data_IF_783156992340
#
_entry.id   IF_783156992340
#
_cell.length_a   1.000
_cell.length_b   1.000
_cell.length_c   1.000
_cell.angle_alpha   90.00
_cell.angle_beta   90.00
_cell.angle_gamma   90.00
#
_symmetry.space_group_name_H-M   'P 1'
#
loop_
_entity.id
_entity.type
_entity.pdbx_description
1 polymer ?
#
# COMPACT_ATOMS: atom_id res chain seq x y z
N UNK A 1 -8.77 -17.02 -16.84
CA UNK A 1 -8.31 -17.86 -17.85
C UNK A 1 -7.41 -18.61 -16.79
N UNK A 2 -7.36 -20.39 -16.43
CA UNK A 2 -6.39 -21.08 -16.09
C UNK A 2 -5.26 -21.45 -17.19
N UNK A 3 -4.35 -20.51 -16.76
CA UNK A 3 -3.25 -20.57 -18.01
C UNK A 3 -2.59 -22.05 -18.00
N UNK A 4 -2.74 -23.00 -18.78
CA UNK A 4 -2.02 -24.37 -18.62
C UNK A 4 -0.45 -24.35 -18.95
N UNK A 5 0.23 -24.88 -17.66
CA UNK A 5 1.19 -24.72 -17.53
C UNK A 5 2.33 -26.21 -18.31
N UNK A 6 3.10 -25.47 -19.64
CA UNK A 6 3.36 -26.50 -20.70
C UNK A 6 4.48 -26.13 -20.91
N UNK A 7 5.17 -25.42 -20.47
CA UNK A 7 6.63 -25.38 -20.59
C UNK A 7 7.38 -25.42 -19.29
N UNK A 8 8.97 -26.29 -19.68
CA UNK A 8 9.25 -27.36 -18.88
C UNK A 8 9.93 -25.93 -18.59
N UNK A 9 10.59 -25.85 -16.98
CA UNK A 9 11.07 -24.46 -16.75
C UNK A 9 12.74 -25.43 -16.75
N UNK A 10 13.21 -26.33 -17.04
CA UNK A 10 14.31 -27.03 -17.17
C UNK A 10 15.02 -25.98 -18.54
N UNK A 11 14.14 -25.90 -19.66
CA UNK A 11 14.42 -25.43 -21.37
C UNK A 11 14.83 -24.17 -20.94
N UNK A 12 13.66 -23.69 -19.89
CA UNK A 12 13.90 -22.06 -19.87
C UNK A 12 14.99 -21.37 -19.13
N UNK A 13 15.53 -21.96 -17.95
CA UNK A 13 16.56 -21.92 -17.32
C UNK A 13 18.12 -22.32 -18.44
N UNK A 14 18.25 -23.21 -19.10
CA UNK A 14 19.16 -23.34 -20.48
C UNK A 14 19.18 -21.90 -21.50
N UNK A 15 18.16 -21.61 -22.07
CA UNK A 15 17.47 -20.56 -22.64
C UNK A 15 18.10 -19.32 -21.99
N UNK A 16 17.92 -19.05 -20.85
CA UNK A 16 17.58 -17.89 -20.46
C UNK A 16 19.75 -17.46 -19.71
N UNK A 17 20.10 -19.23 -19.40
CA UNK A 17 21.61 -18.90 -18.74
C UNK A 17 21.11 -18.44 -17.21
N UNK A 18 20.46 -18.97 -16.43
CA UNK A 18 20.23 -19.02 -15.49
C UNK A 18 19.98 -20.04 -14.43
N UNK A 19 20.23 -20.00 -13.23
CA UNK A 19 19.94 -21.30 -11.95
C UNK A 19 18.13 -20.62 -11.33
N UNK A 20 18.00 -22.00 -11.35
CA UNK A 20 16.53 -22.34 -10.72
C UNK A 20 16.38 -21.77 -9.91
N UNK A 21 16.77 -21.59 -8.68
CA UNK A 21 16.65 -20.59 -7.21
C UNK A 21 16.87 -19.03 -8.10
N UNK A 22 17.45 -18.82 -9.00
CA UNK A 22 17.31 -17.49 -9.59
C UNK A 22 15.82 -17.11 -10.14
N UNK A 23 15.46 -18.40 -11.30
CA UNK A 23 14.17 -18.42 -11.78
C UNK A 23 12.96 -17.81 -10.23
N UNK A 24 13.08 -18.80 -9.74
CA UNK A 24 12.40 -19.08 -8.83
C UNK A 24 12.11 -17.70 -7.67
N UNK A 25 13.39 -17.14 -7.63
CA UNK A 25 13.09 -15.90 -6.72
C UNK A 25 12.31 -14.62 -7.71
N UNK A 26 12.67 -14.49 -8.89
CA UNK A 26 12.36 -13.94 -9.85
C UNK A 26 10.74 -13.48 -10.04
N UNK A 27 10.14 -14.85 -10.44
CA UNK A 27 9.06 -15.27 -10.33
C UNK A 27 7.90 -15.07 -9.05
N UNK A 28 8.50 -15.12 -7.62
CA UNK A 28 8.06 -14.75 -6.65
C UNK A 28 7.82 -13.60 -6.45
N UNK A 29 8.61 -12.58 -7.16
CA UNK A 29 8.40 -11.30 -7.06
C UNK A 29 7.15 -10.38 -7.80
N UNK A 30 6.88 -11.32 -9.02
CA UNK A 30 5.88 -11.51 -9.66
C UNK A 30 4.14 -12.15 -9.22
N UNK A 31 4.47 -12.55 -7.68
CA UNK A 31 3.39 -13.38 -6.97
C UNK A 31 3.01 -14.69 -7.76
N UNK A 32 3.93 -15.35 -8.86
CA UNK A 32 3.47 -16.69 -9.05
C UNK A 32 4.05 -18.03 -8.16
N UNK A 33 3.32 -18.38 -8.12
CA UNK A 33 3.59 -19.76 -6.87
C UNK A 33 3.80 -20.95 -8.06
N UNK A 34 5.46 -21.25 -7.78
CA UNK A 34 6.23 -22.50 -8.66
C UNK A 34 6.23 -23.20 -7.38
N UNK A 35 6.82 -24.49 -8.11
CA UNK A 35 6.77 -25.70 -7.33
C UNK A 35 8.85 -25.72 -7.54
N UNK A 36 9.24 -25.40 -6.54
CA UNK A 36 10.85 -25.72 -6.49
C UNK A 36 11.45 -26.98 -7.01
N UNK A 37 10.83 -27.47 -8.24
CA UNK A 37 11.69 -28.37 -8.51
C UNK A 37 12.35 -28.38 -10.45
N UNK A 38 13.28 -29.02 -10.63
CA UNK A 38 13.98 -28.81 -12.50
C UNK A 38 12.86 -29.31 -13.28
N UNK A 39 11.77 -30.03 -12.80
CA UNK A 39 10.88 -30.86 -13.44
C UNK A 39 9.66 -29.87 -13.72
N UNK A 40 9.34 -28.96 -12.86
CA UNK A 40 8.20 -27.83 -12.80
C UNK A 40 8.00 -27.44 -14.32
N UNK A 41 6.61 -27.32 -14.98
CA UNK A 41 6.03 -26.36 -16.00
C UNK A 41 5.42 -25.29 -14.97
N UNK A 42 5.91 -24.21 -16.27
CA UNK A 42 5.26 -23.16 -16.06
C UNK A 42 4.55 -22.46 -17.54
N UNK A 43 3.79 -21.81 -17.28
CA UNK A 43 3.01 -21.07 -18.51
C UNK A 43 3.53 -19.86 -19.34
N UNK A 44 2.97 -19.43 -20.07
CA UNK A 44 3.94 -18.63 -21.30
C UNK A 44 3.66 -16.99 -20.29
N UNK A 45 2.61 -16.63 -19.24
CA UNK A 45 3.17 -15.70 -18.87
C UNK A 45 3.92 -15.61 -17.55
N UNK A 46 4.40 -16.41 -16.69
CA UNK A 46 5.69 -16.63 -16.07
C UNK A 46 7.10 -16.79 -16.91
N UNK A 47 6.88 -17.47 -18.35
CA UNK A 47 8.06 -17.20 -19.46
C UNK A 47 8.53 -15.84 -19.38
N UNK A 48 7.13 -15.01 -19.80
CA UNK A 48 7.49 -13.78 -20.09
C UNK A 48 7.91 -12.80 -19.23
N UNK A 49 7.27 -13.24 -18.12
CA UNK A 49 7.71 -12.20 -17.14
C UNK A 49 9.65 -12.48 -16.38
N UNK A 50 9.54 -13.99 -16.39
CA UNK A 50 11.25 -14.30 -16.36
C UNK A 50 11.61 -13.32 -17.44
N UNK A 51 11.90 -13.74 -18.68
CA UNK A 51 12.66 -12.94 -19.79
C UNK A 51 12.62 -11.28 -19.38
N UNK A 52 11.33 -10.67 -19.18
CA UNK A 52 11.18 -9.71 -18.64
C UNK A 52 12.16 -8.64 -17.38
N UNK A 53 12.25 -9.77 -16.49
CA UNK A 53 12.81 -9.42 -15.10
C UNK A 53 14.31 -9.79 -15.56
N UNK A 54 14.52 -10.69 -16.23
CA UNK A 54 16.26 -10.52 -16.39
C UNK A 54 16.78 -9.50 -17.33
N UNK A 55 15.82 -9.35 -18.41
CA UNK A 55 16.11 -7.75 -18.91
C UNK A 55 16.14 -6.50 -18.44
N UNK A 56 15.07 -6.56 -17.90
CA UNK A 56 14.79 -5.51 -16.52
C UNK A 56 15.10 -5.51 -15.34
N UNK A 57 16.11 -5.67 -14.82
CA UNK A 57 16.60 -6.51 -13.40
C UNK A 57 16.18 -5.38 -12.45
N UNK A 58 15.54 -5.69 -11.06
CA UNK A 58 15.44 -4.80 -10.07
C UNK A 58 16.97 -4.11 -9.81
N UNK A 59 16.84 -2.99 -9.34
CA UNK A 59 18.47 -2.73 -8.20
C UNK A 59 18.72 -3.48 -7.39
N UNK A 60 19.88 -4.27 -7.48
CA UNK A 60 20.73 -4.95 -7.20
C UNK A 60 20.25 -4.71 -5.34
N UNK A 61 19.70 -5.20 -4.16
CA UNK A 61 19.51 -4.61 -2.93
C UNK A 61 20.63 -5.24 -1.97
N UNK A 62 21.41 -5.74 -3.07
CA UNK A 62 22.97 -5.96 -1.93
C UNK A 62 24.15 -4.88 -2.41
N UNK A 63 24.12 -3.87 -3.11
CA UNK A 63 25.27 -2.90 -2.88
C UNK A 63 24.85 -1.51 -2.01
N UNK A 64 25.26 -1.81 -1.35
CA UNK A 64 25.75 -0.51 -0.35
C UNK A 64 24.87 -0.01 0.55
N UNK A 65 23.39 0.31 1.08
CA UNK A 65 23.29 1.08 1.87
C UNK A 65 23.87 1.98 2.68
N UNK A 66 24.06 3.37 1.82
CA UNK A 66 24.78 4.43 3.01
C UNK A 66 24.38 4.39 4.25
N UNK A 67 25.16 4.28 5.26
CA UNK A 67 24.46 4.40 6.65
C UNK A 67 24.02 5.43 7.32
N UNK A 68 23.76 6.23 6.36
CA UNK A 68 23.35 7.85 7.22
C UNK A 68 21.67 7.61 6.78
N UNK A 69 21.12 6.90 5.24
CA UNK A 69 19.58 6.78 5.06
C UNK A 69 18.92 5.51 6.16
N UNK A 70 19.35 5.18 6.30
CA UNK A 70 19.19 3.99 7.54
C UNK A 70 18.61 4.81 8.40
N UNK A 71 19.53 5.80 9.39
CA UNK A 71 19.51 6.04 10.49
C UNK A 71 17.98 7.15 10.49
N UNK A 72 17.97 7.80 9.43
CA UNK A 72 16.65 8.99 9.03
C UNK A 72 15.51 7.71 9.22
N UNK A 73 14.94 6.89 8.48
CA UNK A 73 14.36 6.30 8.31
C UNK A 73 13.44 5.16 9.77
N UNK A 74 14.73 4.71 10.29
CA UNK A 74 15.02 4.15 11.80
C UNK A 74 14.35 4.92 12.62
N UNK A 75 14.73 6.86 12.60
CA UNK A 75 14.33 7.37 13.71
C UNK A 75 12.84 7.60 14.08
N UNK A 76 11.86 7.33 12.94
CA UNK A 76 10.45 7.42 13.27
C UNK A 76 9.62 6.37 13.44
N UNK A 77 10.53 5.20 12.94
CA UNK A 77 9.98 3.89 12.98
C UNK A 77 10.62 3.24 14.62
N UNK A 78 11.50 3.56 15.52
CA UNK A 78 11.82 3.56 16.20
C UNK A 78 11.88 3.75 17.64
N UNK A 79 11.23 5.36 16.89
CA UNK A 79 10.65 6.02 18.04
C UNK A 79 9.18 5.79 18.26
N UNK A 80 8.33 5.62 17.28
CA UNK A 80 7.12 5.15 17.45
C UNK A 80 6.97 3.69 17.65
N UNK A 81 7.41 3.03 17.24
CA UNK A 81 7.32 1.56 17.13
C UNK A 81 6.77 1.26 15.58
N UNK A 82 6.31 0.08 15.80
CA UNK A 82 5.80 -1.18 15.12
C UNK A 82 4.26 -1.18 15.18
N UNK A 83 3.54 -0.20 14.34
CA UNK A 83 1.95 -0.36 14.84
C UNK A 83 1.25 -1.64 14.63
N UNK A 84 0.85 -2.15 15.92
CA UNK A 84 -0.07 -3.32 15.79
C UNK A 84 -1.47 -3.17 15.23
N UNK A 85 -1.68 -2.24 15.24
CA UNK A 85 -3.15 -1.62 14.59
C UNK A 85 -2.89 -0.75 13.77
N UNK A 86 -4.02 -0.59 12.88
CA UNK A 86 -3.75 0.46 11.39
C UNK A 86 -5.61 0.92 11.49
N UNK A 87 -6.02 2.31 11.14
CA UNK A 87 -7.31 2.68 11.05
C UNK A 87 -7.39 3.42 10.00
N UNK A 88 -8.25 2.87 8.76
CA UNK A 88 -8.60 3.44 7.40
C UNK A 88 -10.33 3.87 7.59
N UNK A 89 -9.78 5.28 7.01
CA UNK A 89 -11.58 5.84 7.63
C UNK A 89 -11.64 5.59 5.61
N UNK A 90 -13.65 5.84 5.85
CA UNK A 90 -14.41 5.66 4.46
C UNK A 90 -15.39 6.56 4.81
N UNK A 91 -16.01 7.30 3.72
CA UNK A 91 -17.29 7.61 3.14
C UNK A 91 -18.59 6.97 3.35
N UNK A 92 -19.29 7.38 2.81
CA UNK A 92 -20.49 6.71 2.68
C UNK A 92 -20.49 6.30 1.34
N UNK A 93 -19.57 6.42 0.70
CA UNK A 93 -20.14 5.94 -1.02
C UNK A 93 -20.22 4.46 -0.92
N UNK A 94 -20.99 3.94 -1.80
CA UNK A 94 -21.12 2.70 -2.06
C UNK A 94 -19.55 1.61 -2.59
N UNK A 95 -18.59 2.47 -3.26
CA UNK A 95 -17.83 1.56 -3.38
C UNK A 95 -16.83 1.48 -1.99
N UNK A 96 -16.77 2.30 -1.11
CA UNK A 96 -16.36 1.73 -0.17
C UNK A 96 -17.14 0.57 1.24
N UNK A 97 -18.16 0.62 0.42
CA UNK A 97 -19.30 -0.76 0.95
C UNK A 97 -19.19 -1.91 0.52
N UNK A 98 -18.80 -1.54 -0.81
CA UNK A 98 -18.78 -3.14 -1.69
C UNK A 98 -17.27 -3.43 -0.99
N UNK A 99 -16.15 -2.56 -1.26
CA UNK A 99 -14.70 -2.70 -0.10
C UNK A 99 -14.41 -3.74 1.03
N UNK A 100 -15.69 -2.91 1.96
CA UNK A 100 -15.64 -3.87 2.94
C UNK A 100 -16.50 -5.24 3.46
N UNK A 101 -17.67 -4.96 2.09
CA UNK A 101 -18.28 -6.26 2.20
C UNK A 101 -17.87 -7.44 1.42
N UNK A 102 -16.98 -7.32 0.45
CA UNK A 102 -15.93 -8.26 -0.73
C UNK A 102 -14.66 -8.02 0.41
N UNK A 103 -14.74 -7.60 1.68
CA UNK A 103 -13.11 -7.87 2.02
C UNK A 103 -11.82 -7.23 1.19
N UNK A 104 -11.75 -6.48 0.37
CA UNK A 104 -10.85 -6.10 -0.23
C UNK A 104 -10.19 -4.55 0.29
N UNK A 105 -9.03 -3.69 -0.08
CA UNK A 105 -8.74 -2.28 -0.20
C UNK A 105 -8.47 -1.93 -1.72
N UNK A 106 -9.47 -1.03 -1.97
CA UNK A 106 -8.68 -0.39 -2.99
C UNK A 106 -7.33 0.36 -2.77
N UNK A 107 -6.13 0.61 -3.33
CA UNK A 107 -5.30 0.82 -3.88
C UNK A 107 -5.22 2.23 -4.97
N UNK A 108 -5.14 3.30 -4.26
CA UNK A 108 -5.28 4.50 -5.19
C UNK A 108 -4.68 4.77 -6.11
N UNK A 109 -4.96 5.42 -7.11
CA UNK A 109 -3.54 6.18 -7.79
C UNK A 109 -3.33 7.74 -7.25
N UNK A 110 -1.95 7.68 -6.91
CA UNK A 110 -1.72 8.97 -6.44
C UNK A 110 -2.30 10.25 -7.45
N UNK A 111 -2.55 10.23 -8.35
CA UNK A 111 -2.93 11.54 -9.20
C UNK A 111 -4.48 11.61 -8.67
N UNK A 112 -5.00 10.56 -7.88
CA UNK A 112 -6.68 10.81 -7.04
C UNK A 112 -6.46 11.39 -5.68
N UNK A 113 -4.89 11.64 -5.21
CA UNK A 113 -5.06 12.10 -3.76
C UNK A 113 -5.38 14.10 -4.10
N UNK A 114 -6.38 14.18 -2.79
CA UNK A 114 -6.67 15.48 -2.37
C UNK A 114 -5.57 16.48 -1.95
N UNK A 115 -4.58 16.09 -1.68
CA UNK A 115 -3.14 17.07 -1.82
C UNK A 115 -2.39 17.14 -3.50
N UNK A 116 -2.13 17.77 -4.33
CA UNK A 116 -1.36 18.14 -5.11
C UNK A 116 -0.20 18.01 -5.03
N UNK A 117 0.43 18.42 -3.96
CA UNK A 117 2.13 18.46 -3.33
C UNK A 117 2.11 16.94 -3.34
N UNK A 118 1.49 15.91 -2.98
CA UNK A 118 1.30 14.57 -2.53
C UNK A 118 1.80 13.26 -3.86
N UNK A 119 2.71 12.89 -3.50
CA UNK A 119 3.26 11.71 -4.09
C UNK A 119 3.67 12.28 -6.07
N UNK A 120 3.97 13.91 -5.58
CA UNK A 120 4.65 14.68 -7.15
C UNK A 120 5.88 14.52 -7.96
N UNK A 121 5.44 13.85 -8.73
CA UNK A 121 7.04 13.67 -9.20
C UNK A 121 7.86 14.77 -10.03
N UNK A 122 7.27 15.51 -10.19
CA UNK A 122 8.09 17.12 -10.13
C UNK A 122 8.84 17.53 -9.15
N UNK A 123 9.00 16.55 -8.32
CA UNK A 123 9.12 17.08 -7.15
C UNK A 123 10.75 16.47 -6.54
N UNK A 124 10.53 15.45 -7.90
CA UNK A 124 12.08 14.95 -8.20
C UNK A 124 12.97 15.26 -9.09
N UNK A 125 14.05 15.44 -8.70
CA UNK A 125 15.30 16.23 -9.66
C UNK A 125 15.71 14.99 -10.54
N UNK A 126 15.86 15.10 -12.17
CA UNK A 126 16.95 13.93 -12.86
C UNK A 126 18.23 14.44 -13.14
N UNK A 127 18.83 15.60 -12.03
CA UNK A 127 19.98 16.34 -12.62
C UNK A 127 21.06 15.13 -12.07
N UNK A 128 21.93 15.22 -13.68
CA UNK A 128 23.37 14.96 -13.52
C UNK A 128 23.65 14.90 -14.90
N UNK A 129 25.23 16.27 -15.10
CA UNK A 129 25.85 16.95 -16.38
C UNK A 129 25.51 16.41 -17.41
N UNK A 130 25.54 15.02 -18.33
CA UNK A 130 25.58 13.93 -19.15
C UNK A 130 24.42 13.58 -19.86
N UNK A 131 23.73 13.38 -20.58
CA UNK A 131 22.57 12.60 -20.49
C UNK A 131 22.92 11.53 -21.51
N UNK A 132 23.74 10.22 -21.49
CA UNK A 132 23.49 9.06 -21.95
C UNK A 132 22.31 8.60 -22.32
N UNK A 133 22.24 7.77 -23.26
CA UNK A 133 20.63 7.24 -23.73
C UNK A 133 20.30 6.13 -22.33
N UNK A 134 21.00 5.48 -21.95
CA UNK A 134 20.96 4.76 -21.09
C UNK A 134 19.85 5.34 -19.44
N UNK A 135 20.41 6.55 -19.36
CA UNK A 135 19.53 7.49 -18.36
C UNK A 135 18.11 7.60 -18.76
N UNK A 136 17.69 8.16 -19.65
CA UNK A 136 16.60 8.04 -20.63
C UNK A 136 15.43 7.03 -20.33
N UNK A 137 15.86 5.49 -20.73
CA UNK A 137 15.34 4.53 -20.65
C UNK A 137 14.76 3.95 -19.18
N UNK A 138 15.96 4.59 -17.95
CA UNK A 138 15.64 4.62 -16.90
C UNK A 138 14.44 5.28 -15.90
N UNK A 139 14.37 6.66 -16.37
CA UNK A 139 13.69 7.34 -16.17
C UNK A 139 12.44 7.00 -16.98
N UNK A 140 12.04 6.58 -18.30
CA UNK A 140 11.16 6.51 -18.44
C UNK A 140 10.16 5.40 -17.76
N UNK A 141 10.97 4.64 -17.62
CA UNK A 141 10.90 2.47 -16.91
C UNK A 141 9.90 3.20 -15.34
N UNK A 142 11.06 4.65 -15.00
CA UNK A 142 10.50 4.62 -13.66
C UNK A 142 9.23 5.59 -13.97
N UNK A 143 8.87 6.12 -15.03
CA UNK A 143 7.69 6.72 -14.78
C UNK A 143 6.56 6.15 -15.06
N UNK A 144 6.96 4.87 -15.87
CA UNK A 144 5.63 3.85 -16.22
C UNK A 144 5.69 3.42 -15.05
N UNK A 145 6.53 2.82 -14.25
CA UNK A 145 5.88 2.19 -13.09
C UNK A 145 5.28 3.18 -12.02
N UNK A 146 5.74 4.25 -11.75
CA UNK A 146 4.99 4.78 -11.05
C UNK A 146 3.88 5.18 -11.25
N UNK A 147 3.34 5.44 -12.54
CA UNK A 147 2.23 5.44 -12.82
C UNK A 147 1.10 4.50 -12.59
N UNK A 148 1.60 3.56 -12.53
CA UNK A 148 0.96 1.72 -12.18
C UNK A 148 1.15 2.05 -10.51
N UNK A 149 1.75 2.96 -9.89
CA UNK A 149 1.54 2.66 -8.32
C UNK A 149 0.38 2.74 -7.64
N UNK A 150 -0.13 2.04 -6.87
CA UNK A 150 -0.97 2.27 -6.08
C UNK A 150 -0.97 1.73 -4.42
N UNK A 151 -1.24 2.79 -3.88
CA UNK A 151 -1.28 3.62 -2.14
C UNK A 151 -2.77 3.50 -1.74
N UNK A 152 -2.67 2.72 -0.72
CA UNK A 152 -3.15 2.24 0.66
C UNK A 152 -3.08 3.02 1.97
N UNK A 153 -3.76 4.00 1.92
CA UNK A 153 -3.38 4.84 3.64
C UNK A 153 -4.23 4.29 4.17
N UNK A 154 -3.66 4.34 5.61
CA UNK A 154 -4.31 4.13 7.15
C UNK A 154 -3.67 5.27 8.23
N UNK A 155 -3.87 5.14 9.03
CA UNK A 155 -3.38 6.11 9.97
C UNK A 155 -3.24 5.31 11.69
N UNK A 156 -2.74 6.31 12.35
CA UNK A 156 -2.16 5.35 13.85
C UNK A 156 -3.55 6.09 14.64
N UNK A 157 -4.29 6.91 14.55
CA UNK A 157 -5.15 7.25 15.13
C UNK A 157 -6.48 7.33 14.83
N UNK A 158 -7.75 6.73 15.21
CA UNK A 158 -9.23 6.40 15.55
C UNK A 158 -9.95 8.30 15.55
N UNK A 159 -9.16 8.87 17.24
CA UNK A 159 -9.70 9.66 17.55
C UNK A 159 -9.38 11.17 16.50
N UNK A 160 -8.77 10.98 15.50
CA UNK A 160 -8.40 12.30 15.09
C UNK A 160 -9.94 12.83 14.29
N UNK A 161 -10.12 14.28 14.93
CA UNK A 161 -11.72 14.49 14.65
C UNK A 161 -11.55 15.21 13.06
N UNK A 162 -10.19 15.87 12.63
CA UNK A 162 -10.09 16.02 11.56
C UNK A 162 -10.05 14.91 10.45
N UNK A 163 -9.67 13.91 10.86
CA UNK A 163 -9.73 12.80 10.15
C UNK A 163 -11.69 12.11 9.73
N UNK A 164 -11.91 12.33 10.47
CA UNK A 164 -13.23 12.07 10.48
C UNK A 164 -14.06 12.94 9.56
N UNK A 165 -13.80 14.65 9.89
CA UNK A 165 -14.72 15.68 8.97
C UNK A 165 -14.01 14.85 7.59
N UNK A 166 -13.08 15.07 7.15
CA UNK A 166 -12.24 14.92 5.79
C UNK A 166 -12.76 13.57 4.92
N UNK A 167 -11.89 12.51 5.85
CA UNK A 167 -12.38 11.65 5.05
C UNK A 167 -13.36 10.60 5.52
N UNK A 168 -14.19 10.80 6.46
CA UNK A 168 -14.98 9.58 6.78
C UNK A 168 -16.94 10.70 6.40
N UNK A 169 -16.70 11.38 5.44
CA UNK A 169 -17.49 12.30 5.39
C UNK A 169 -18.23 13.08 6.16
N UNK A 170 -18.29 14.00 6.84
CA UNK A 170 -18.02 14.66 7.65
C UNK A 170 -18.69 13.86 8.65
N UNK A 171 -18.15 13.10 9.88
CA UNK A 171 -18.55 12.28 10.63
C UNK A 171 -19.84 11.02 10.54
N UNK A 172 -19.94 11.00 9.29
CA UNK A 172 -20.96 9.94 9.08
C UNK A 172 -20.29 8.73 8.38
N UNK A 173 -19.54 8.97 8.18
CA UNK A 173 -18.80 7.24 7.83
C UNK A 173 -18.53 6.76 8.69
N UNK A 174 -17.25 5.54 8.25
CA UNK A 174 -16.87 4.87 9.21
C UNK A 174 -15.55 4.26 9.06
N UNK A 175 -14.68 3.64 9.98
CA UNK A 175 -13.09 3.53 9.74
C UNK A 175 -13.24 1.93 10.29
N UNK A 176 -12.60 1.12 9.42
CA UNK A 176 -11.80 -0.10 9.92
C UNK A 176 -10.80 -0.01 10.69
N UNK A 177 -10.69 -0.98 11.73
CA UNK A 177 -8.97 -1.70 12.35
C UNK A 177 -9.03 -2.92 12.14
N UNK A 178 -7.40 -2.64 11.76
CA UNK A 178 -6.67 -4.00 10.89
C UNK A 178 -5.90 -4.26 12.01
N UNK A 179 -5.16 -5.64 12.20
CA UNK A 179 -4.12 -5.85 12.60
C UNK A 179 -3.11 -5.94 11.44
N UNK A 180 -1.76 -5.25 11.91
CA UNK A 180 -0.75 -4.66 10.94
C UNK A 180 0.42 -5.64 12.08
N UNK A 181 1.34 -5.79 11.09
CA UNK A 181 3.22 -6.35 10.84
C UNK A 181 2.37 -7.76 11.59
N UNK A 182 1.66 -8.61 11.26
CA UNK A 182 1.39 -9.88 11.97
C UNK A 182 1.90 -11.35 11.07
N UNK A 183 2.31 -11.11 9.46
CA UNK A 183 2.39 -12.03 8.66
C UNK A 183 3.19 -11.32 7.41
N UNK A 184 4.28 -11.68 6.60
CA UNK A 184 4.91 -11.09 5.51
C UNK A 184 4.04 -10.75 4.48
N UNK A 185 2.67 -11.02 4.59
CA UNK A 185 1.84 -11.30 3.35
C UNK A 185 1.01 -10.44 3.54
N UNK A 186 0.63 -9.82 4.96
CA UNK A 186 -0.65 -9.44 5.60
C UNK A 186 -0.51 -7.41 5.63
N UNK A 187 -1.20 -7.26 6.03
CA UNK A 187 -1.34 -5.30 6.00
C UNK A 187 0.15 -4.69 6.98
N UNK A 188 0.96 -4.51 6.32
CA UNK A 188 2.40 -3.75 6.57
C UNK A 188 2.42 -2.68 6.33
N UNK A 189 2.18 -1.34 6.50
CA UNK A 189 2.48 0.11 5.91
C UNK A 189 3.08 0.32 6.97
N UNK A 190 3.99 1.49 6.22
CA UNK A 190 5.00 1.83 6.85
C UNK A 190 4.58 3.67 7.00
N UNK A 191 4.93 4.17 8.14
CA UNK A 191 5.05 5.52 8.17
C UNK A 191 5.13 7.12 7.55
N UNK A 192 4.61 7.63 6.93
CA UNK A 192 4.64 9.32 6.59
C UNK A 192 5.73 10.00 7.54
N UNK A 193 6.84 10.43 6.48
CA UNK A 193 7.84 11.22 7.62
C UNK A 193 7.10 12.77 6.99
N UNK A 194 6.72 13.33 7.77
CA UNK A 194 6.12 15.21 7.38
C UNK A 194 7.34 15.72 8.27
N UNK A 195 7.20 16.76 6.79
CA UNK A 195 8.25 17.79 6.86
C UNK A 195 7.52 19.49 6.28
N UNK A 196 8.28 20.34 6.66
CA UNK A 196 7.51 21.67 6.59
C UNK A 196 8.45 21.95 4.85
N UNK A 197 9.88 21.80 4.76
CA UNK A 197 10.58 22.21 3.45
C UNK A 197 10.37 21.00 2.75
N UNK A 198 9.97 20.63 1.68
CA UNK A 198 10.76 19.72 0.57
C UNK A 198 11.90 19.47 -0.27
N UNK A 199 12.77 19.11 0.14
CA UNK A 199 14.44 19.13 -0.69
C UNK A 199 14.05 17.96 -1.63
N UNK A 200 13.98 18.63 -2.63
CA UNK A 200 14.03 17.53 -4.14
C UNK A 200 14.92 16.63 -4.19
N UNK A 201 14.31 15.15 -4.43
CA UNK A 201 15.29 13.94 -4.17
C UNK A 201 16.50 14.31 -6.04
N UNK A 202 17.22 13.95 -5.81
CA UNK A 202 18.25 13.40 -6.66
C UNK A 202 18.64 12.32 -7.16
N UNK A 203 17.58 11.35 -8.40
CA UNK A 203 17.05 10.84 -8.53
C UNK A 203 18.42 9.73 -9.22
N UNK A 204 19.52 10.26 -10.12
CA UNK A 204 20.49 9.48 -10.30
C UNK A 204 21.48 9.27 -9.59
N UNK A 205 21.04 10.26 -8.11
CA UNK A 205 21.98 9.45 -6.92
C UNK A 205 22.03 8.60 -6.02
N UNK A 206 20.34 8.37 -5.81
CA UNK A 206 20.06 7.12 -4.98
C UNK A 206 18.28 7.07 -5.44
N UNK A 207 18.70 6.34 -6.30
CA UNK A 207 16.49 6.12 -7.10
C UNK A 207 15.74 5.11 -6.12
N UNK A 208 16.72 4.57 -5.23
CA UNK A 208 14.97 3.91 -4.08
C UNK A 208 15.13 5.11 -2.71
N UNK A 209 15.67 5.85 -2.78
CA UNK A 209 15.42 6.86 -1.87
C UNK A 209 14.60 7.67 -2.58
N UNK A 210 14.90 8.36 -3.75
CA UNK A 210 14.16 9.44 -4.32
C UNK A 210 12.49 8.62 -4.60
N UNK A 211 12.36 7.46 -4.88
CA UNK A 211 10.99 6.64 -4.83
C UNK A 211 10.91 7.17 -3.51
N UNK A 212 11.33 6.43 -2.62
CA UNK A 212 10.74 6.47 -0.86
C UNK A 212 10.32 7.77 -0.98
N UNK A 213 11.59 8.60 -0.33
CA UNK A 213 11.05 9.81 -0.48
C UNK A 213 9.53 10.90 -1.14
N UNK A 214 9.66 10.27 -2.41
CA UNK A 214 8.69 10.63 -3.12
C UNK A 214 7.13 10.41 -2.29
N UNK A 215 7.31 9.00 -2.47
CA UNK A 215 5.81 7.97 -1.69
C UNK A 215 5.14 8.25 -0.35
N UNK A 216 6.55 8.56 0.70
CA UNK A 216 6.66 8.90 1.91
C UNK A 216 6.54 9.70 2.88
N UNK A 217 6.83 10.83 1.85
CA UNK A 217 6.82 12.35 2.73
C UNK A 217 5.93 12.89 2.22
N UNK A 218 5.27 13.89 3.19
CA UNK A 218 4.18 14.62 3.12
C UNK A 218 4.73 16.38 4.08
N UNK A 219 3.53 16.98 3.34
CA UNK A 219 3.82 17.96 3.97
C UNK A 219 3.16 18.05 5.63
N UNK A 220 3.86 19.11 6.11
CA UNK A 220 3.80 19.07 7.80
C UNK A 220 2.25 19.40 8.16
N UNK A 221 1.44 20.26 7.39
CA UNK A 221 0.24 20.41 7.47
C UNK A 221 -0.52 19.21 7.80
N UNK A 222 0.10 18.65 7.40
CA UNK A 222 -0.94 16.85 7.25
C UNK A 222 -0.54 15.51 8.43
N UNK A 223 0.32 16.28 9.02
CA UNK A 223 1.18 15.61 10.35
C UNK A 223 0.17 15.17 11.52
N UNK A 224 -1.36 15.79 11.14
CA UNK A 224 -2.71 15.21 12.24
C UNK A 224 -3.19 13.79 11.73
N UNK A 225 -2.94 13.46 10.42
CA UNK A 225 -3.25 11.96 10.14
C UNK A 225 -2.23 11.36 10.69
N UNK A 226 -1.09 10.99 11.08
CA UNK A 226 -0.07 10.34 11.25
C UNK A 226 -0.52 9.07 10.63
N UNK A 227 -0.15 9.06 9.04
CA UNK A 227 -0.12 8.79 8.20
C UNK A 227 0.47 7.21 7.92
N UNK A 228 -0.15 6.49 7.87
CA UNK A 228 0.79 4.82 7.37
C UNK A 228 0.45 4.56 5.83
N UNK A 229 1.56 4.26 4.87
CA UNK A 229 1.32 3.63 3.59
C UNK A 229 1.51 2.15 3.18
N UNK A 230 0.52 1.51 2.91
CA UNK A 230 1.10 -0.04 1.73
C UNK A 230 1.19 0.51 0.97
N UNK A 231 1.90 -0.07 -0.28
CA UNK A 231 2.26 0.33 -1.59
C UNK A 231 1.72 -1.18 -2.03
N UNK A 232 1.40 -1.02 -3.46
CA UNK A 232 1.18 -1.98 -4.65
C UNK A 232 1.60 -1.28 -5.78
N UNK A 233 2.72 -2.49 -6.76
CA UNK A 233 3.00 -2.03 -7.85
C UNK A 233 2.55 -2.86 -9.34
N UNK A 234 2.34 -1.83 -10.54
CA UNK A 234 1.82 -2.86 -11.68
C UNK A 234 0.25 -3.35 -11.44
N UNK A 235 -0.69 -1.75 -10.94
CA UNK A 235 -1.68 -2.05 -11.07
C UNK A 235 -2.20 -1.34 -12.32
N UNK A 236 -2.54 -1.78 -13.24
CA UNK A 236 -2.83 -1.47 -14.63
C UNK A 236 -4.51 -0.74 -14.61
N UNK A 237 -5.18 -1.30 -13.81
CA UNK A 237 -6.61 -1.18 -14.21
C UNK A 237 -7.24 -1.05 -12.70
N UNK A 238 -8.45 -0.75 -12.50
CA UNK A 238 -9.34 -0.70 -11.37
C UNK A 238 -9.32 -2.39 -10.86
N UNK A 239 -9.78 -2.87 -10.95
CA UNK A 239 -9.64 -4.37 -10.74
C UNK A 239 -8.51 -4.93 -10.14
N UNK A 240 -7.06 -4.80 -10.86
CA UNK A 240 -6.14 -4.51 -10.38
C UNK A 240 -5.97 -3.93 -8.75
N UNK A 241 -6.30 -2.90 -8.54
CA UNK A 241 -6.18 -2.41 -7.63
C UNK A 241 -7.15 -2.12 -6.25
N UNK A 242 -7.94 -3.37 -6.70
CA UNK A 242 -8.91 -4.27 -5.08
C UNK A 242 -7.85 -5.83 -4.67
N UNK A 243 -7.18 -5.22 -3.79
CA UNK A 243 -6.45 -5.91 -3.25
C UNK A 243 -7.14 -7.36 -2.03
N UNK A 244 -7.36 -8.12 -1.86
CA UNK A 244 -8.07 -8.48 -0.84
C UNK A 244 -7.27 -8.94 0.08
N UNK A 245 -7.79 -9.18 1.43
CA UNK A 245 -7.38 -9.31 2.78
C UNK A 245 -7.95 -9.84 3.69
N UNK A 246 -7.23 -10.58 4.27
CA UNK A 246 -7.65 -12.14 5.45
C UNK A 246 -8.52 -11.46 6.39
N UNK A 247 -10.04 -11.83 6.45
CA UNK A 247 -10.79 -11.56 7.40
C UNK A 247 -10.47 -11.40 8.71
N UNK A 248 -9.47 -12.25 9.11
CA UNK A 248 -8.92 -12.31 10.48
C UNK A 248 -8.02 -11.36 10.67
N UNK A 249 -7.54 -10.25 9.67
CA UNK A 249 -6.73 -9.17 9.84
C UNK A 249 -7.70 -8.25 10.47
N UNK A 250 -9.06 -8.00 10.20
CA UNK A 250 -10.28 -6.90 10.35
C UNK A 250 -10.00 -7.38 11.97
N UNK A 251 -10.35 -5.78 12.65
CA UNK A 251 -10.08 -6.42 13.96
C UNK A 251 -11.61 -5.67 14.34
N UNK A 252 -11.49 -4.55 14.15
CA UNK A 252 -13.37 -3.79 14.66
C UNK A 252 -13.31 -2.60 13.67
N UNK A 253 -14.75 -2.37 13.48
CA UNK A 253 -15.39 -1.43 13.04
C UNK A 253 -15.85 0.12 13.90
N UNK A 254 -15.41 1.24 13.38
CA UNK A 254 -16.01 2.48 14.54
C UNK A 254 -17.06 3.19 13.41
N UNK A 255 -18.51 3.59 14.04
CA UNK A 255 -19.06 4.63 13.63
C UNK A 255 -18.95 5.90 13.75
N UNK A 256 -19.32 6.49 12.66
CA UNK A 256 -19.24 7.73 13.08
C UNK A 256 -20.53 8.62 13.74
N UNK A 257 -19.85 9.63 14.49
CA UNK A 257 -21.06 10.29 15.29
C UNK A 257 -22.31 11.12 14.39
N UNK A 258 -22.39 11.32 13.63
CA UNK A 258 -22.89 11.36 12.48
C UNK A 258 -24.00 10.42 11.41
N UNK A 259 -23.16 9.00 11.54
CA UNK A 259 -24.11 7.97 11.04
C UNK A 259 -25.46 7.79 11.00
N UNK A 260 -25.80 7.62 9.55
CA UNK A 260 -26.94 7.68 9.82
C UNK A 260 -27.71 5.99 9.83
N UNK A 261 -28.85 5.82 10.46
CA UNK A 261 -29.85 4.89 10.88
C UNK A 261 -29.71 3.31 9.41
N UNK A 262 -29.77 4.28 8.59
CA UNK A 262 -29.74 3.03 7.35
C UNK A 262 -28.50 2.28 6.55
N UNK A 263 -27.51 3.54 6.92
CA UNK A 263 -25.89 3.03 6.34
C UNK A 263 -25.65 2.44 7.82
N UNK A 264 -25.76 2.76 9.06
CA UNK A 264 -25.48 2.35 10.54
C UNK A 264 -25.73 0.63 10.24
N UNK A 265 -27.18 0.47 9.93
CA UNK A 265 -28.06 -1.17 9.93
C UNK A 265 -27.37 -1.70 8.78
N UNK A 266 -26.96 -1.16 7.76
CA UNK A 266 -25.99 -1.78 6.41
C UNK A 266 -24.77 -2.34 6.67
N UNK A 267 -23.85 -1.90 7.54
CA UNK A 267 -22.90 -1.99 7.79
C UNK A 267 -23.23 -3.45 9.25
N UNK A 268 -24.10 -3.09 9.47
CA UNK A 268 -24.13 -4.34 10.69
C UNK A 268 -24.74 -5.38 10.05
N UNK A 269 -25.02 -5.55 9.39
CA UNK A 269 -25.91 -6.44 8.66
C UNK A 269 -24.48 -7.15 7.37
N UNK A 270 -23.19 -6.64 7.10
CA UNK A 270 -22.29 -7.08 6.49
C UNK A 270 -21.62 -7.59 8.04
N UNK A 271 -21.23 -6.80 9.26
CA UNK A 271 -20.32 -7.55 10.33
C UNK A 271 -21.16 -8.80 10.83
N UNK A 272 -22.32 -8.73 10.37
CA UNK A 272 -23.46 -10.36 10.94
C UNK A 272 -22.60 -11.18 9.17
N UNK A 273 -23.05 -10.94 8.11
CA UNK A 273 -23.05 -11.83 7.04
C UNK A 273 -21.64 -11.97 6.50
N UNK A 274 -20.73 -11.81 6.58
CA UNK A 274 -19.19 -11.40 6.19
C UNK A 274 -18.42 -12.30 6.94
N UNK A 275 -18.44 -11.35 8.31
CA UNK A 275 -17.63 -11.92 9.56
C UNK A 275 -18.36 -12.62 10.74
N UNK A 276 -19.27 -12.93 10.87
CA UNK A 276 -19.77 -13.98 11.66
C UNK A 276 -19.96 -13.30 13.55
N UNK A 277 -19.80 -11.92 12.89
CA UNK A 277 -19.87 -11.27 14.32
C UNK A 277 -18.29 -11.20 15.46
N UNK A 278 -17.62 -11.38 14.36
CA UNK A 278 -16.03 -11.81 15.26
C UNK A 278 -15.41 -10.41 15.03
N UNK A 279 -15.89 -9.47 14.59
CA UNK A 279 -15.47 -7.69 14.56
C UNK A 279 -15.85 -7.01 16.12
N UNK A 280 -14.91 -6.28 16.48
CA UNK A 280 -16.27 -5.73 17.16
C UNK A 280 -16.65 -4.38 16.91
N UNK A 281 -18.05 -3.99 17.20
CA UNK A 281 -18.04 -2.40 16.69
C UNK A 281 -18.36 -1.36 17.40
N UNK A 282 -17.90 -0.53 17.15
CA UNK A 282 -17.67 0.88 18.26
C UNK A 282 -18.73 2.26 17.77
N UNK A 283 -19.62 2.55 18.43
CA UNK A 283 -20.10 3.46 18.50
C UNK A 283 -19.81 5.18 18.92
N UNK A 284 -19.43 5.98 17.63
CA UNK A 284 -18.73 7.42 18.45
C UNK A 284 -20.05 7.94 18.90
N UNK A 285 -19.53 8.82 19.78
CA UNK A 285 -20.24 9.95 20.72
C UNK A 285 -19.49 11.26 20.86
N UNK A 286 -20.54 12.43 21.10
CA UNK A 286 -19.69 13.25 21.30
C UNK A 286 -19.58 13.31 22.70
N UNK A 287 -18.25 13.75 23.01
CA UNK A 287 -17.87 14.12 24.50
C UNK A 287 -18.68 15.41 25.24
N UNK A 288 -19.39 15.37 26.19
CA UNK A 288 -20.06 16.07 26.97
C UNK A 288 -18.76 17.53 27.13
N UNK A 289 -17.64 17.64 27.58
CA UNK A 289 -17.09 18.52 28.40
C UNK A 289 -15.70 18.38 27.21
N UNK A 290 -15.32 18.03 26.60
CA UNK A 290 -14.22 18.23 25.76
C UNK A 290 -14.32 17.74 24.48
N UNK A 291 -13.57 18.78 23.25
CA UNK A 291 -13.31 18.06 21.94
C UNK A 291 -12.91 16.60 21.56
N UNK A 292 -13.13 15.80 21.87
CA UNK A 292 -13.58 14.16 21.61
C UNK A 292 -14.16 13.19 21.18
N UNK A 293 -13.88 12.39 20.65
CA UNK A 293 -15.07 11.34 20.11
C UNK A 293 -15.10 10.43 21.30
N UNK A 294 -16.09 9.59 21.93
CA UNK A 294 -16.09 8.33 22.94
C UNK A 294 -16.58 7.31 21.97
N UNK A 295 -15.72 6.39 22.40
CA UNK A 295 -16.21 5.20 21.24
C UNK A 295 -17.03 3.82 22.28
N UNK A 296 -18.61 3.80 22.11
CA UNK A 296 -19.05 2.53 22.93
C UNK A 296 -19.35 1.70 22.27
N UNK A 297 -18.82 0.59 22.82
CA UNK A 297 -19.09 -1.00 22.07
C UNK A 297 -20.10 -1.64 22.23
N UNK A 298 -20.75 -1.35 20.74
CA UNK A 298 -22.28 -2.04 21.00
C UNK A 298 -22.07 -3.55 20.22
N UNK A 299 -21.22 -4.04 19.77
CA UNK A 299 -21.49 -5.65 19.94
C UNK A 299 -19.52 -5.59 19.62
#
# INVERSE_FOLDING_TARGET
MNFERTIRINKVLRELNISLDRAITILKTGNFEIECSPNAKINEPEYEYLKYRLSNPLPDVKENITINDQIKLTKNRDKLGSATSVFKYFGVQDYNIEGFKKSYLYYSNYSNFNDPFDCNIELITFDKARKRTRHKRKEELLKENFKNLGVCCFSRNVNSILMWAHYASNHKGFCLEFHSNRSLDGINPLDVIYVNNFIKAAYYKNPKDALFHLIYTKAKDWEYEKELRSIQINLLNNETRKIAYEKEELKSIYLGVNIDSNMKQQLLEIVDNVFNKKIAVYQGVLSKLNFEINWERIL
#
